data_IF_563218202271
#
_entry.id   IF_563218202271
#
_cell.length_a   1.000
_cell.length_b   1.000
_cell.length_c   1.000
_cell.angle_alpha   90.00
_cell.angle_beta   90.00
_cell.angle_gamma   90.00
#
_symmetry.space_group_name_H-M   'P 1'
#
loop_
_entity.id
_entity.type
_entity.pdbx_description
1 polymer ?
#
# COMPACT_ATOMS: atom_id res chain seq x y z
N UNK A 1 1.01 -38.36 2.35
CA UNK A 1 1.80 -38.30 3.87
C UNK A 1 1.85 -36.89 3.26
N UNK A 2 1.67 -35.78 3.44
CA UNK A 2 1.84 -34.63 3.64
C UNK A 2 2.79 -34.41 4.54
N UNK A 3 3.98 -34.00 4.29
CA UNK A 3 5.25 -32.94 4.39
C UNK A 3 4.70 -31.74 5.95
N UNK A 4 4.57 -32.15 7.39
CA UNK A 4 4.43 -30.69 7.65
C UNK A 4 5.11 -29.82 7.44
N UNK A 5 4.14 -28.98 6.54
CA UNK A 5 4.87 -26.95 6.55
C UNK A 5 5.56 -26.87 8.05
N UNK A 6 6.68 -26.48 8.09
CA UNK A 6 7.21 -26.01 10.11
C UNK A 6 6.16 -24.31 9.54
N UNK A 7 4.94 -24.34 10.58
CA UNK A 7 4.72 -22.89 10.55
C UNK A 7 5.89 -21.44 11.13
N UNK A 8 5.56 -20.51 9.94
CA UNK A 8 7.01 -19.83 9.63
C UNK A 8 6.71 -18.50 11.07
N UNK A 9 5.40 -18.68 11.77
CA UNK A 9 5.02 -17.93 12.96
C UNK A 9 4.28 -18.73 14.24
N UNK A 10 4.80 -19.65 14.63
CA UNK A 10 4.14 -20.39 16.37
C UNK A 10 3.52 -19.43 17.02
N UNK A 11 4.18 -18.53 17.09
CA UNK A 11 3.54 -17.60 18.06
C UNK A 11 2.09 -16.95 17.76
N UNK A 12 2.32 -16.91 16.72
CA UNK A 12 0.59 -16.21 16.14
C UNK A 12 -0.18 -17.76 16.51
N UNK A 13 -1.55 -17.39 17.35
CA UNK A 13 -2.18 -18.34 17.07
C UNK A 13 -2.75 -18.57 15.70
N UNK A 14 -3.28 -19.99 15.45
CA UNK A 14 -4.11 -19.99 14.19
C UNK A 14 -5.32 -19.20 14.06
N UNK A 15 -5.75 -18.31 13.47
CA UNK A 15 -7.29 -17.56 13.31
C UNK A 15 -7.41 -17.52 11.79
N UNK A 16 -6.93 -17.82 11.08
CA UNK A 16 -7.60 -17.46 9.86
C UNK A 16 -7.68 -18.88 9.25
N UNK A 17 -8.94 -19.23 8.34
CA UNK A 17 -9.06 -20.33 7.50
C UNK A 17 -8.00 -21.03 6.79
N UNK A 18 -7.18 -19.86 6.17
CA UNK A 18 -6.26 -20.20 5.35
C UNK A 18 -4.83 -19.88 6.28
N UNK A 19 -3.61 -20.39 5.67
CA UNK A 19 -2.38 -20.69 6.57
C UNK A 19 -1.99 -19.09 6.61
N UNK A 20 -1.23 -19.02 8.03
CA UNK A 20 -0.59 -17.56 7.52
C UNK A 20 0.38 -17.70 6.47
N UNK A 21 1.02 -18.58 6.06
CA UNK A 21 2.16 -18.63 5.37
C UNK A 21 1.87 -17.88 3.79
N UNK A 22 0.26 -18.48 3.30
CA UNK A 22 -0.18 -18.12 2.78
C UNK A 22 -0.82 -16.90 2.27
N UNK A 23 -1.33 -15.76 3.19
CA UNK A 23 -1.37 -14.34 3.40
C UNK A 23 -0.27 -13.57 3.43
N UNK A 24 0.74 -13.90 3.90
CA UNK A 24 1.80 -13.75 3.64
C UNK A 24 2.73 -13.61 2.12
N UNK A 25 2.72 -14.28 1.69
CA UNK A 25 2.90 -14.75 0.44
C UNK A 25 2.38 -13.88 -0.76
N UNK A 26 0.95 -14.01 -0.26
CA UNK A 26 -0.17 -13.30 -1.44
C UNK A 26 0.25 -11.95 -0.53
N UNK A 27 -0.08 -11.30 0.28
CA UNK A 27 0.73 -10.20 0.42
C UNK A 27 2.03 -9.63 -0.38
N UNK A 28 3.72 -10.54 0.05
CA UNK A 28 4.65 -9.95 -0.84
C UNK A 28 4.67 -10.19 -2.34
N UNK A 29 3.75 -11.06 -2.48
CA UNK A 29 3.60 -10.93 -4.39
C UNK A 29 2.68 -10.43 -4.98
N UNK A 30 1.48 -10.23 -4.30
CA UNK A 30 0.41 -8.98 -4.66
C UNK A 30 0.22 -7.56 -4.00
N UNK A 31 -0.05 -7.30 -3.01
CA UNK A 31 -0.51 -6.32 -2.33
C UNK A 31 0.90 -5.40 -2.20
N UNK A 32 2.38 -6.06 -1.40
CA UNK A 32 3.23 -5.11 -1.44
C UNK A 32 3.72 -4.03 -2.70
N UNK A 33 3.30 -4.67 -4.35
CA UNK A 33 3.21 -3.90 -5.28
C UNK A 33 2.67 -3.16 -5.57
N UNK A 34 1.30 -2.92 -5.12
CA UNK A 34 -0.16 -1.83 -5.04
C UNK A 34 0.43 -0.98 -3.75
N UNK A 35 0.47 -1.37 -2.83
CA UNK A 35 1.26 -0.57 -1.81
C UNK A 35 2.23 0.04 -1.72
N UNK A 36 3.60 -0.34 -2.55
CA UNK A 36 5.15 0.41 -2.90
C UNK A 36 5.11 0.62 -3.91
N UNK A 37 5.16 1.22 -5.09
CA UNK A 37 4.92 0.57 -6.40
C UNK A 37 6.55 0.77 -6.19
N UNK A 38 7.24 1.95 -5.60
CA UNK A 38 8.68 1.77 -6.09
C UNK A 38 9.60 1.18 -5.04
N UNK A 39 10.09 0.57 -5.45
CA UNK A 39 11.51 -0.28 -4.75
C UNK A 39 10.29 -1.34 -3.93
N UNK A 40 9.50 -1.56 -4.55
CA UNK A 40 8.41 -3.00 -3.80
C UNK A 40 9.09 -3.68 -2.81
N UNK A 41 9.95 -4.51 -3.34
CA UNK A 41 10.94 -5.76 -2.93
C UNK A 41 11.80 -5.33 -1.49
N UNK A 42 12.80 -3.48 -1.75
CA UNK A 42 13.15 -3.03 -0.14
C UNK A 42 12.29 -2.40 0.59
N UNK A 43 11.04 -2.06 -0.14
CA UNK A 43 10.20 -1.76 1.20
C UNK A 43 9.07 -2.89 1.41
N UNK A 44 9.01 -3.83 0.78
CA UNK A 44 8.29 -5.09 1.75
C UNK A 44 9.11 -5.57 2.27
N UNK A 45 10.43 -6.26 2.12
CA UNK A 45 11.17 -6.28 3.35
C UNK A 45 11.81 -5.68 4.14
N UNK A 46 11.97 -4.27 4.40
CA UNK A 46 11.66 -3.61 5.64
C UNK A 46 10.58 -3.54 5.89
N UNK A 47 9.33 -3.28 5.69
CA UNK A 47 8.15 -3.20 6.06
C UNK A 47 8.36 -4.59 7.16
N UNK A 48 7.87 -6.24 6.31
CA UNK A 48 7.90 -7.58 6.87
C UNK A 48 9.00 -7.13 8.15
N UNK A 49 10.59 -6.70 8.79
CA UNK A 49 11.22 -6.44 9.12
C UNK A 49 10.46 -5.90 10.76
N UNK A 50 9.60 -5.20 10.42
CA UNK A 50 9.43 -3.87 11.14
C UNK A 50 8.38 -4.90 11.61
N UNK A 51 7.63 -5.21 10.91
CA UNK A 51 6.57 -6.02 11.77
C UNK A 51 6.46 -7.28 12.25
N UNK A 52 7.65 -7.77 12.15
CA UNK A 52 7.98 -8.62 13.17
C UNK A 52 8.60 -8.33 14.72
N UNK A 53 8.84 -7.24 14.91
CA UNK A 53 8.96 -6.56 15.79
C UNK A 53 7.68 -5.70 16.82
N UNK A 54 6.59 -5.72 16.06
CA UNK A 54 4.96 -5.30 16.12
C UNK A 54 3.70 -5.96 15.84
N UNK A 55 3.53 -7.01 16.95
CA UNK A 55 2.55 -7.55 16.25
C UNK A 55 0.97 -6.89 15.66
N UNK A 56 0.76 -5.82 16.36
CA UNK A 56 -0.31 -5.23 15.54
C UNK A 56 0.51 -5.16 14.20
N UNK A 57 1.49 -4.51 12.99
CA UNK A 57 1.93 -4.64 11.88
C UNK A 57 1.39 -5.66 11.29
N UNK A 58 1.82 -6.95 11.79
CA UNK A 58 1.28 -8.48 11.64
C UNK A 58 0.53 -8.93 11.23
N UNK A 59 -0.87 -8.37 11.91
CA UNK A 59 -2.05 -8.44 11.72
C UNK A 59 -2.40 -7.81 10.76
N UNK A 60 -2.40 -6.33 10.52
CA UNK A 60 -2.24 -5.45 9.55
C UNK A 60 -1.77 -6.13 8.41
N UNK A 61 -0.52 -6.35 7.75
CA UNK A 61 -0.31 -7.47 6.84
C UNK A 61 -0.94 -8.45 6.08
N UNK A 62 -1.36 -8.77 7.33
CA UNK A 62 -2.30 -10.11 6.89
C UNK A 62 -3.73 -9.28 6.80
N UNK A 63 -4.38 -8.60 7.59
CA UNK A 63 -5.53 -7.93 7.50
C UNK A 63 -5.39 -7.64 5.68
N UNK A 64 -4.68 -6.58 5.34
CA UNK A 64 -4.95 -6.12 3.74
C UNK A 64 -4.55 -7.34 2.86
N UNK A 65 -3.93 -8.19 2.96
CA UNK A 65 -4.15 -9.75 2.16
C UNK A 65 -5.02 -10.33 2.11
N UNK A 66 -5.41 -10.64 3.20
CA UNK A 66 -7.43 -11.31 2.86
C UNK A 66 -7.79 -10.58 2.19
N UNK A 67 -8.38 -8.96 2.57
CA UNK A 67 -8.83 -8.07 2.33
C UNK A 67 -8.81 -8.37 0.22
N UNK A 68 -7.45 -7.77 -0.08
CA UNK A 68 -7.09 -7.87 -1.65
C UNK A 68 -7.60 -9.17 -2.01
N UNK A 69 -7.44 -10.32 -1.30
CA UNK A 69 -7.78 -11.82 -1.99
C UNK A 69 -9.02 -12.10 -1.52
N UNK A 70 -10.34 -11.53 -0.85
CA UNK A 70 -11.79 -11.42 -0.98
C UNK A 70 -12.16 -10.51 -2.18
N UNK A 71 -11.36 -9.39 -2.40
CA UNK A 71 -11.94 -8.45 -3.57
C UNK A 71 -11.51 -9.38 -5.08
N UNK A 72 -10.46 -9.90 -4.84
CA UNK A 72 -10.30 -11.11 -6.43
C UNK A 72 -11.10 -11.66 -6.26
N UNK A 73 -11.28 -12.30 -5.60
CA UNK A 73 -12.13 -13.59 -5.65
C UNK A 73 -13.49 -13.19 -6.02
N UNK A 74 -14.21 -12.12 -5.44
CA UNK A 74 -15.57 -11.76 -6.29
C UNK A 74 -15.24 -10.80 -7.70
N UNK A 75 -13.91 -10.41 -7.59
CA UNK A 75 -14.21 -9.90 -9.21
C UNK A 75 -13.58 -11.18 -10.04
N UNK A 76 -13.24 -12.30 -10.12
CA UNK A 76 -13.44 -13.13 -10.88
C UNK A 76 -14.37 -14.42 -10.61
N UNK A 77 -15.82 -14.07 -10.03
CA UNK A 77 -16.93 -15.04 -10.01
C UNK A 77 -16.37 -16.35 -8.70
N UNK A 78 -15.27 -16.02 -8.34
CA UNK A 78 -14.73 -17.74 -7.50
C UNK A 78 -15.43 -17.96 -6.58
N UNK A 79 -15.72 -19.48 -6.25
CA UNK A 79 -16.86 -20.27 -5.60
C UNK A 79 -16.99 -19.40 -4.01
N UNK A 80 -18.72 -19.36 -3.88
CA UNK A 80 -19.17 -18.36 -2.91
C UNK A 80 -18.43 -19.19 -1.83
N UNK A 81 -18.50 -20.41 -1.70
CA UNK A 81 -17.46 -20.79 -0.46
C UNK A 81 -16.47 -20.31 0.01
N UNK A 82 -15.17 -20.07 -0.98
CA UNK A 82 -14.17 -19.32 -1.04
C UNK A 82 -14.26 -18.01 -0.72
N UNK A 83 -15.05 -17.73 -1.12
CA UNK A 83 -14.88 -15.97 -1.08
C UNK A 83 -15.38 -15.59 0.30
N UNK A 84 -16.67 -16.43 0.81
CA UNK A 84 -17.17 -15.91 2.29
C UNK A 84 -16.19 -16.69 3.05
N UNK A 85 -15.18 -17.36 2.89
CA UNK A 85 -14.36 -18.12 4.31
C UNK A 85 -13.44 -16.77 4.08
N UNK A 86 -12.84 -16.13 2.98
CA UNK A 86 -12.00 -14.92 2.53
C UNK A 86 -12.26 -14.00 3.84
N UNK A 87 -13.42 -13.62 3.29
CA UNK A 87 -14.56 -12.54 4.21
C UNK A 87 -14.61 -12.74 5.26
N UNK A 88 -14.55 -13.74 6.42
CA UNK A 88 -14.55 -13.98 7.36
C UNK A 88 -13.40 -13.72 8.37
N UNK A 89 -12.45 -14.45 7.10
CA UNK A 89 -10.97 -14.18 7.85
C UNK A 89 -10.25 -12.62 7.95
N UNK A 90 -11.18 -11.69 6.79
CA UNK A 90 -10.64 -10.34 6.99
C UNK A 90 -11.37 -9.84 8.15
N UNK A 91 -12.67 -9.88 8.19
CA UNK A 91 -13.18 -9.42 9.43
C UNK A 91 -12.52 -9.95 10.78
N UNK A 92 -12.02 -11.12 10.85
CA UNK A 92 -11.64 -11.12 12.27
C UNK A 92 -10.34 -10.67 12.31
N UNK A 93 -9.24 -10.77 11.20
CA UNK A 93 -8.39 -9.82 10.90
C UNK A 93 -8.18 -8.62 11.77
N UNK A 94 -9.55 -8.14 10.62
CA UNK A 94 -9.75 -6.50 11.38
C UNK A 94 -10.27 -5.94 12.70
N UNK A 95 -11.17 -7.12 13.37
CA UNK A 95 -11.34 -7.20 15.02
C UNK A 95 -9.89 -6.82 15.50
N UNK A 96 -8.81 -7.90 14.97
CA UNK A 96 -7.97 -8.14 16.16
C UNK A 96 -7.14 -6.91 16.10
N UNK A 97 -6.66 -6.38 14.21
CA UNK A 97 -5.86 -5.37 14.29
C UNK A 97 -6.54 -4.21 14.91
N UNK A 98 -7.68 -3.90 15.26
CA UNK A 98 -8.43 -2.78 16.08
C UNK A 98 -7.86 -3.20 17.26
N UNK A 99 -7.92 -4.03 18.12
CA UNK A 99 -7.93 -4.44 19.67
C UNK A 99 -6.11 -4.38 19.71
N UNK A 100 -5.29 -4.83 18.76
CA UNK A 100 -3.70 -4.94 19.01
C UNK A 100 -3.66 -3.13 19.16
N UNK A 101 -4.06 -2.18 17.80
CA UNK A 101 -3.59 -1.01 18.11
C UNK A 101 -5.01 0.00 19.01
N UNK A 102 -5.93 -0.73 19.72
CA UNK A 102 -5.79 -0.11 21.17
C UNK A 102 -5.15 -0.36 22.23
N UNK A 103 -4.80 -1.50 22.60
CA UNK A 103 -3.30 -1.60 23.09
C UNK A 103 -2.06 -0.97 22.95
N UNK A 104 -1.56 -0.48 21.35
CA UNK A 104 -0.77 0.54 21.67
C UNK A 104 -0.75 2.11 21.95
N UNK A 105 -2.22 2.33 21.58
CA UNK A 105 -2.44 3.52 22.30
C UNK A 105 -2.79 3.67 23.77
N UNK A 106 -2.91 3.13 24.25
CA UNK A 106 -2.82 2.84 25.84
C UNK A 106 -1.56 2.50 26.53
N UNK A 107 -0.31 2.48 25.59
CA UNK A 107 0.97 2.33 25.76
C UNK A 107 1.53 3.31 25.60
N UNK A 108 2.16 4.59 26.69
CA UNK A 108 2.83 6.04 26.08
C UNK A 108 3.82 6.00 25.44
N UNK A 109 4.71 4.75 25.69
CA UNK A 109 5.82 4.39 24.57
C UNK A 109 5.78 3.87 23.32
N UNK A 110 4.56 3.60 22.79
CA UNK A 110 4.01 2.91 21.39
C UNK A 110 2.75 3.80 21.09
N UNK A 111 1.83 4.83 21.34
CA UNK A 111 0.97 5.41 21.20
C UNK A 111 1.45 6.59 19.81
N UNK A 112 2.55 7.29 20.09
CA UNK A 112 3.19 8.00 19.45
C UNK A 112 4.49 7.59 18.86
N UNK A 113 4.41 6.01 18.13
CA UNK A 113 5.25 5.69 17.52
C UNK A 113 5.03 5.42 16.05
N UNK A 114 6.35 5.50 15.39
CA UNK A 114 5.74 5.06 13.81
C UNK A 114 5.14 4.06 13.59
N UNK A 115 5.19 2.80 14.54
CA UNK A 115 4.26 1.60 13.96
C UNK A 115 2.97 1.93 14.10
N UNK A 116 2.66 2.72 15.50
CA UNK A 116 1.31 2.87 15.42
C UNK A 116 0.82 3.93 14.33
N UNK A 117 1.93 4.67 14.06
CA UNK A 117 1.32 5.63 12.41
C UNK A 117 0.71 4.15 11.54
N UNK A 118 2.00 3.57 11.40
CA UNK A 118 1.80 2.88 10.07
C UNK A 118 0.25 1.73 10.25
N UNK A 119 0.06 1.54 11.42
CA UNK A 119 -1.03 0.76 11.89
C UNK A 119 -2.41 1.37 11.29
N UNK A 120 -1.84 2.45 11.79
CA UNK A 120 -3.27 3.24 11.57
C UNK A 120 -3.50 3.64 10.27
N UNK A 121 -2.83 3.99 9.39
CA UNK A 121 -2.68 4.71 8.32
C UNK A 121 -3.02 3.29 7.14
N UNK A 122 -2.24 2.05 7.57
CA UNK A 122 -2.97 1.11 6.81
C UNK A 122 -4.43 0.88 6.93
N UNK A 123 -5.04 0.76 8.25
CA UNK A 123 -6.36 0.60 8.58
C UNK A 123 -7.12 1.47 7.82
N UNK A 124 -7.12 3.04 7.85
CA UNK A 124 -7.26 3.61 6.78
C UNK A 124 -8.00 3.16 5.14
N UNK A 125 -6.32 2.55 4.97
CA UNK A 125 -6.41 1.98 3.54
C UNK A 125 -7.63 1.06 3.47
N UNK A 126 -7.41 0.37 4.14
CA UNK A 126 -8.94 -1.21 4.30
C UNK A 126 -9.98 -0.70 4.26
N UNK A 127 -10.06 0.35 5.47
CA UNK A 127 -11.69 1.03 5.66
C UNK A 127 -12.09 1.74 4.40
N UNK A 128 -10.98 2.50 3.76
CA UNK A 128 -11.77 3.29 2.19
C UNK A 128 -11.58 2.02 1.04
N UNK A 129 -11.12 1.25 0.98
CA UNK A 129 -11.53 -0.26 0.10
C UNK A 129 -13.09 -0.80 0.36
N UNK A 130 -13.28 -0.75 1.80
CA UNK A 130 -14.72 -1.62 1.93
C UNK A 130 -16.00 0.02 1.82
N UNK A 131 -15.45 0.91 1.55
CA UNK A 131 -16.36 2.37 1.66
C UNK A 131 -16.68 2.50 2.55
N UNK A 132 -16.19 1.81 4.06
CA UNK A 132 -16.44 2.48 5.80
C UNK A 132 -15.62 4.08 5.81
N UNK A 133 -16.27 4.98 5.46
CA UNK A 133 -15.53 6.66 5.14
C UNK A 133 -15.76 6.81 6.72
N UNK A 134 -16.81 6.60 7.43
CA UNK A 134 -16.64 7.00 8.81
C UNK A 134 -15.70 6.62 9.25
N UNK A 135 -15.54 5.24 9.07
CA UNK A 135 -14.06 4.66 10.22
C UNK A 135 -12.89 5.09 9.05
N UNK A 136 -12.51 5.75 8.22
CA UNK A 136 -11.37 6.68 7.34
C UNK A 136 -11.45 8.03 8.23
N UNK A 137 -12.48 8.47 8.10
CA UNK A 137 -12.48 10.17 9.20
C UNK A 137 -12.01 10.24 10.84
N UNK A 138 -12.32 9.57 10.76
CA UNK A 138 -11.91 8.76 12.36
C UNK A 138 -10.41 8.61 12.18
N UNK A 139 -9.51 7.42 11.25
CA UNK A 139 -8.36 7.28 11.12
C UNK A 139 -7.49 8.30 10.81
N UNK A 140 -8.27 9.62 9.85
CA UNK A 140 -7.27 10.43 9.54
C UNK A 140 -7.02 11.65 10.51
N UNK A 141 -8.13 11.79 11.93
CA UNK A 141 -7.84 12.19 13.15
C UNK A 141 -6.93 12.14 13.93
N UNK A 142 -7.42 10.61 14.04
CA UNK A 142 -5.59 9.85 14.36
C UNK A 142 -4.69 10.14 14.48
N UNK A 143 -4.11 10.01 12.88
CA UNK A 143 -3.19 10.11 12.02
C UNK A 143 -2.94 11.40 12.30
N UNK A 144 -3.36 12.82 12.28
CA UNK A 144 -2.86 13.86 12.31
C UNK A 144 -2.19 14.17 13.78
N UNK A 145 -3.08 13.20 14.93
CA UNK A 145 -3.03 13.87 16.30
C UNK A 145 -1.22 12.85 16.21
N UNK A 146 -1.36 11.51 16.25
CA UNK A 146 0.32 10.56 16.09
C UNK A 146 1.14 11.65 15.59
N UNK A 147 0.79 12.25 14.09
CA UNK A 147 1.65 13.04 13.20
C UNK A 147 2.63 14.25 14.16
N UNK A 148 1.75 14.96 14.92
CA UNK A 148 1.62 15.97 15.76
C UNK A 148 2.57 15.85 17.12
N UNK A 149 2.81 14.87 17.69
CA UNK A 149 3.17 14.30 18.25
C UNK A 149 4.44 13.63 18.25
N UNK A 150 4.35 13.06 16.86
CA UNK A 150 6.01 13.16 16.29
C UNK A 150 6.51 14.31 16.18
N UNK A 151 6.12 15.48 16.13
CA UNK A 151 6.92 16.63 15.97
C UNK A 151 6.80 17.21 14.39
N UNK A 152 6.11 16.70 13.94
CA UNK A 152 5.43 16.84 12.38
C UNK A 152 6.09 15.74 11.36
N UNK A 153 5.77 15.64 10.55
CA UNK A 153 5.93 15.14 8.94
C UNK A 153 7.48 15.05 8.73
N UNK A 154 8.25 16.01 8.95
CA UNK A 154 9.60 16.61 8.88
C UNK A 154 10.66 15.60 9.84
N UNK A 155 10.20 14.86 10.84
CA UNK A 155 10.41 14.14 11.74
C UNK A 155 10.34 12.24 11.37
N UNK A 156 9.20 12.17 10.45
CA UNK A 156 9.01 10.77 10.25
C UNK A 156 9.93 9.98 9.58
N UNK A 157 9.86 8.98 9.32
CA UNK A 157 11.33 7.93 8.71
C UNK A 157 10.42 8.48 6.70
N UNK A 158 11.25 8.14 5.88
CA UNK A 158 11.16 8.18 4.49
C UNK A 158 10.18 7.26 4.52
N UNK A 159 10.96 5.97 4.82
CA UNK A 159 10.02 4.64 4.73
C UNK A 159 8.79 4.84 5.49
N UNK A 160 8.47 4.84 6.97
CA UNK A 160 6.79 5.40 7.15
C UNK A 160 6.07 6.88 6.13
N UNK A 161 6.82 7.79 5.82
CA UNK A 161 6.21 8.98 5.29
C UNK A 161 5.83 8.43 3.51
N UNK A 162 6.62 7.22 2.92
CA UNK A 162 6.36 6.30 1.80
C UNK A 162 4.81 5.93 1.66
N UNK A 163 4.40 5.41 2.77
CA UNK A 163 3.24 4.17 2.96
C UNK A 163 2.17 5.38 3.57
N UNK A 164 2.15 6.32 4.44
CA UNK A 164 1.47 7.11 4.54
C UNK A 164 1.23 7.69 3.44
N UNK A 165 1.90 8.27 2.62
CA UNK A 165 1.22 9.11 1.31
C UNK A 165 0.92 8.42 0.34
N UNK A 166 0.66 6.99 0.04
CA UNK A 166 0.44 6.02 -0.40
C UNK A 166 -0.75 5.41 0.30
N UNK A 167 -0.97 5.48 1.27
CA UNK A 167 -2.52 5.57 1.77
C UNK A 167 -3.38 7.08 1.93
N UNK A 168 -2.86 8.02 1.85
CA UNK A 168 -3.43 9.26 1.90
C UNK A 168 -3.97 9.46 0.43
N UNK A 169 -3.38 9.43 -0.26
CA UNK A 169 -3.39 9.01 -2.19
C UNK A 169 -4.28 8.15 -1.94
N UNK A 170 -4.63 6.94 -1.83
CA UNK A 170 -5.59 5.78 -2.14
C UNK A 170 -6.75 6.62 -1.55
N UNK A 171 -6.85 7.22 -0.29
CA UNK A 171 -8.13 7.38 0.64
C UNK A 171 -8.70 8.86 -0.76
N UNK A 172 -8.00 9.71 -0.65
CA UNK A 172 -8.45 10.57 -2.04
C UNK A 172 -9.12 10.25 -3.11
N UNK A 173 -8.31 9.51 -3.89
CA UNK A 173 -9.04 8.37 -5.15
C UNK A 173 -10.17 8.14 -4.36
N UNK A 174 -10.52 7.52 -3.71
CA UNK A 174 -11.95 6.64 -3.09
C UNK A 174 -12.88 7.79 -2.85
N UNK A 175 -12.64 9.16 -2.71
CA UNK A 175 -13.36 10.18 -2.36
C UNK A 175 -13.52 11.14 -3.21
N UNK A 176 -12.56 11.32 -4.61
CA UNK A 176 -12.62 12.07 -5.59
C UNK A 176 -12.18 13.40 -5.02
N UNK A 177 -11.06 13.51 -3.91
CA UNK A 177 -10.37 14.42 -3.10
C UNK A 177 -9.01 14.44 -2.95
N UNK A 178 -8.53 16.09 -3.03
CA UNK A 178 -7.60 15.89 -3.23
C UNK A 178 -6.80 15.15 -1.74
N UNK A 179 -5.16 14.36 -1.38
CA UNK A 179 -4.94 13.96 -0.27
C UNK A 179 -4.66 14.62 0.96
N UNK A 180 -4.64 14.59 2.29
CA UNK A 180 -5.00 15.00 3.45
C UNK A 180 -3.66 15.97 4.15
N UNK A 181 -2.90 15.05 3.90
CA UNK A 181 -1.43 15.52 4.27
C UNK A 181 -0.64 15.89 3.11
N UNK A 182 -0.12 17.06 3.35
CA UNK A 182 0.93 18.21 2.57
C UNK A 182 1.68 17.10 2.61
N UNK A 183 2.75 17.01 1.03
CA UNK A 183 4.27 16.48 0.93
C UNK A 183 5.18 17.27 2.36
N UNK A 184 5.93 16.85 2.83
CA UNK A 184 7.31 17.20 3.32
C UNK A 184 8.02 17.63 2.64
N UNK A 185 9.42 18.51 2.87
CA UNK A 185 9.95 18.99 1.89
C UNK A 185 11.69 18.12 1.39
N UNK A 186 11.46 17.44 2.87
CA UNK A 186 12.42 16.33 3.30
C UNK A 186 12.16 15.29 1.93
N UNK A 187 11.25 14.69 2.10
CA UNK A 187 10.41 13.53 1.06
C UNK A 187 10.48 14.21 -0.03
N UNK A 188 9.96 14.87 -0.71
CA UNK A 188 9.79 15.58 -1.76
C UNK A 188 11.20 15.90 -2.39
N UNK A 189 12.13 16.35 -1.18
CA UNK A 189 13.55 16.49 -1.76
C UNK A 189 14.31 14.63 -2.14
N UNK A 190 14.33 13.97 -1.26
CA UNK A 190 14.61 12.53 -1.47
C UNK A 190 13.94 11.91 -2.41
N UNK A 191 12.74 11.71 -3.21
CA UNK A 191 12.14 11.57 -4.05
C UNK A 191 12.75 12.18 -5.29
N UNK A 192 13.16 13.67 -5.39
CA UNK A 192 13.87 14.51 -6.61
C UNK A 192 14.98 14.08 -7.11
N UNK A 193 15.55 13.39 -6.10
CA UNK A 193 17.01 12.97 -6.19
C UNK A 193 17.22 11.45 -5.98
N UNK A 194 16.13 10.35 -6.21
CA UNK A 194 16.43 9.26 -6.31
C UNK A 194 15.72 8.79 -7.49
N UNK A 195 14.66 9.30 -7.60
CA UNK A 195 13.83 8.53 -8.62
C UNK A 195 14.62 9.03 -10.33
N UNK A 196 15.12 8.60 -11.07
CA UNK A 196 15.99 8.40 -12.04
C UNK A 196 14.35 8.61 -12.85
N UNK A 197 13.57 7.66 -12.72
CA UNK A 197 12.64 8.19 -13.28
C UNK A 197 12.10 9.30 -13.40
N UNK A 198 12.04 10.39 -12.22
CA UNK A 198 12.05 11.46 -12.88
C UNK A 198 13.16 12.55 -12.88
N UNK A 199 14.27 11.86 -13.47
CA UNK A 199 15.51 13.26 -13.06
C UNK A 199 16.21 13.23 -14.45
N UNK A 200 15.85 11.40 -15.25
CA UNK A 200 16.95 11.14 -16.55
C UNK A 200 16.24 11.16 -18.00
N UNK A 201 16.67 11.41 -18.59
CA UNK A 201 16.15 11.27 -20.18
C UNK A 201 15.09 11.81 -21.13
N UNK A 202 15.17 12.21 -22.09
CA UNK A 202 13.99 12.73 -22.99
C UNK A 202 13.22 11.63 -22.94
N UNK A 203 11.65 12.15 -22.84
CA UNK A 203 10.73 11.04 -23.46
C UNK A 203 10.61 9.76 -24.01
N UNK A 204 10.96 8.99 -23.59
CA UNK A 204 10.69 7.67 -24.59
C UNK A 204 9.54 7.70 -25.10
N UNK A 205 9.23 7.61 -26.51
CA UNK A 205 7.90 8.16 -27.25
C UNK A 205 6.92 6.37 -26.22
N UNK A 206 6.11 6.58 -26.20
CA UNK A 206 5.61 5.45 -25.06
C UNK A 206 5.24 4.59 -26.53
N UNK A 207 5.75 2.94 -26.39
CA UNK A 207 6.48 1.68 -27.51
C UNK A 207 4.99 1.27 -27.79
N UNK A 208 4.18 1.13 -27.18
CA UNK A 208 2.75 0.28 -27.09
C UNK A 208 1.48 1.21 -26.42
N UNK A 209 1.77 0.82 -25.10
CA UNK A 209 0.37 1.81 -24.14
C UNK A 209 0.20 3.15 -24.53
N UNK A 210 -1.51 3.66 -24.68
CA UNK A 210 -1.42 4.94 -24.82
C UNK A 210 -0.65 5.82 -25.88
N UNK A 211 -0.03 5.47 -26.99
CA UNK A 211 0.37 5.68 -28.27
C UNK A 211 -0.82 6.52 -28.76
N UNK A 212 -1.71 6.10 -28.88
CA UNK A 212 -2.78 6.84 -30.02
C UNK A 212 -3.10 8.06 -29.02
N UNK A 213 -3.45 7.95 -27.67
CA UNK A 213 -3.72 9.31 -26.38
C UNK A 213 -3.02 10.17 -26.59
N UNK A 214 -1.55 9.88 -26.62
CA UNK A 214 -0.62 10.75 -26.29
C UNK A 214 -0.31 11.82 -27.89
N UNK A 215 -0.97 10.90 -29.12
CA UNK A 215 -0.64 11.23 -30.40
C UNK A 215 -1.81 11.81 -31.22
N UNK A 216 -3.27 11.96 -30.19
CA UNK A 216 -4.15 12.30 -30.47
C UNK A 216 -4.27 14.11 -30.80
N UNK A 217 -4.85 14.50 -31.73
CA UNK A 217 -5.09 15.92 -32.56
C UNK A 217 -5.44 16.58 -31.06
N UNK A 218 -6.20 16.59 -30.48
CA UNK A 218 -7.15 16.98 -28.85
C UNK A 218 -5.88 17.11 -28.20
N UNK A 219 -4.82 15.97 -28.32
CA UNK A 219 -4.10 16.19 -26.66
C UNK A 219 -3.35 17.41 -26.61
N UNK A 220 -3.09 18.36 -27.75
CA UNK A 220 -2.29 19.65 -27.98
C UNK A 220 -3.88 21.06 -26.93
N UNK A 221 -4.73 20.64 -27.02
CA UNK A 221 -6.04 21.45 -26.51
C UNK A 221 -6.01 21.20 -25.30
N UNK A 222 -5.54 20.32 -24.26
CA UNK A 222 -5.35 20.26 -22.80
C UNK A 222 -4.66 21.17 -22.50
N UNK A 223 -5.23 21.50 -21.01
CA UNK A 223 -4.60 22.73 -20.36
C UNK A 223 -3.24 22.03 -19.87
N UNK A 224 -2.13 22.99 -19.72
CA UNK A 224 -0.29 22.72 -20.01
C UNK A 224 -0.27 21.79 -18.26
N UNK A 225 -1.12 22.50 -17.26
CA UNK A 225 -0.92 21.42 -16.09
C UNK A 225 -1.54 19.55 -16.35
N UNK A 226 -2.32 19.99 -16.88
CA UNK A 226 -2.79 18.46 -16.71
C UNK A 226 -1.97 17.66 -18.02
N UNK A 227 -1.20 18.38 -19.12
CA UNK A 227 -0.90 17.93 -20.07
C UNK A 227 1.09 17.73 -19.09
N UNK A 228 1.36 17.94 -18.23
CA UNK A 228 2.43 17.84 -17.69
C UNK A 228 2.30 16.21 -16.56
N UNK A 229 1.15 16.06 -16.39
CA UNK A 229 0.31 15.06 -15.27
C UNK A 229 0.45 14.03 -16.28
N UNK A 230 -0.42 14.07 -17.06
CA UNK A 230 -0.18 12.67 -18.62
C UNK A 230 0.87 12.95 -18.64
N UNK A 231 1.83 13.56 -19.33
CA UNK A 231 2.75 13.13 -19.57
C UNK A 231 3.94 12.23 -18.22
N UNK A 232 3.91 12.54 -17.19
CA UNK A 232 4.62 11.74 -16.13
C UNK A 232 3.86 10.47 -15.70
N UNK A 233 2.26 10.23 -16.31
CA UNK A 233 2.19 8.64 -16.24
C UNK A 233 2.51 8.28 -17.83
N UNK A 234 2.67 8.93 -18.85
CA UNK A 234 3.23 7.71 -20.23
C UNK A 234 4.37 8.04 -19.88
N UNK A 235 5.25 8.44 -18.88
CA UNK A 235 6.48 8.09 -18.38
C UNK A 235 6.93 6.26 -17.07
N UNK A 236 6.16 6.77 -16.98
CA UNK A 236 5.56 5.88 -15.30
C UNK A 236 4.74 4.44 -16.27
N UNK A 237 3.84 4.47 -17.24
CA UNK A 237 3.59 3.00 -18.57
C UNK A 237 4.50 2.46 -19.16
N UNK A 238 5.61 3.83 -19.31
CA UNK A 238 6.98 3.49 -20.34
C UNK A 238 7.93 2.88 -19.56
N UNK A 239 8.01 2.95 -18.36
CA UNK A 239 8.94 2.04 -17.27
C UNK A 239 8.50 1.36 -17.38
N UNK A 240 6.97 1.00 -16.86
CA UNK A 240 6.34 -0.50 -16.58
C UNK A 240 6.04 -1.59 -17.67
N UNK A 241 5.99 -0.66 -18.34
CA UNK A 241 6.13 -2.01 -20.29
C UNK A 241 7.86 -2.20 -20.12
N UNK A 242 8.56 -1.89 -19.79
CA UNK A 242 10.01 -2.20 -19.76
C UNK A 242 10.44 -2.95 -18.81
N UNK A 243 10.24 -2.58 -17.90
CA UNK A 243 10.28 -3.54 -16.58
C UNK A 243 9.84 -5.06 -16.57
N UNK A 244 8.64 -5.05 -17.16
CA UNK A 244 7.77 -5.93 -17.70
C UNK A 244 8.39 -7.01 -18.71
N UNK A 245 9.27 -6.59 -19.96
CA UNK A 245 9.86 -6.94 -20.80
C UNK A 245 11.18 -7.13 -20.59
N UNK A 246 12.17 -6.81 -19.32
CA UNK A 246 13.27 -7.17 -18.84
C UNK A 246 12.70 -8.81 -17.76
N UNK A 247 12.14 -8.81 -16.89
CA UNK A 247 11.44 -9.77 -16.52
C UNK A 247 10.96 -10.87 -17.19
N UNK A 248 10.86 -10.71 -18.32
CA UNK A 248 10.14 -11.88 -19.61
C UNK A 248 11.66 -12.42 -20.37
N UNK A 249 12.76 -11.74 -20.31
CA UNK A 249 13.76 -11.92 -21.21
C UNK A 249 14.91 -12.35 -20.39
N UNK A 250 14.94 -12.86 -18.52
CA UNK A 250 15.76 -13.42 -18.12
C UNK A 250 15.15 -14.62 -17.54
N UNK A 251 13.57 -15.29 -18.08
CA UNK A 251 13.19 -16.45 -17.96
C UNK A 251 13.67 -17.31 -19.64
N UNK A 252 14.70 -16.56 -20.33
CA UNK A 252 14.74 -17.44 -21.34
C UNK A 252 16.36 -18.05 -21.26
#
# INVERSE_FOLDING_TARGET
>A
MQAGLVEAFPALPRYTNESLDFYFHHYKTYVSHIALPFSSNIMSGWFLRTALGQPALVETVLLMSAGCLASHLIMVDASIQRTRRTIQDTLQLRSRTLKSLQNLLLHPSTCFSEETLLVIALLMCVEGAQADFESVDAHIVGLQHVITRLGGLEKISLQTLSILYCCDAMQGLNRNSPPTFKISRRWATWIRNNSACLTESPYPSPQSLGKRFFNALWFGDLPSDLIKIIRVFGKLISIHERMIRESCSERT
#
